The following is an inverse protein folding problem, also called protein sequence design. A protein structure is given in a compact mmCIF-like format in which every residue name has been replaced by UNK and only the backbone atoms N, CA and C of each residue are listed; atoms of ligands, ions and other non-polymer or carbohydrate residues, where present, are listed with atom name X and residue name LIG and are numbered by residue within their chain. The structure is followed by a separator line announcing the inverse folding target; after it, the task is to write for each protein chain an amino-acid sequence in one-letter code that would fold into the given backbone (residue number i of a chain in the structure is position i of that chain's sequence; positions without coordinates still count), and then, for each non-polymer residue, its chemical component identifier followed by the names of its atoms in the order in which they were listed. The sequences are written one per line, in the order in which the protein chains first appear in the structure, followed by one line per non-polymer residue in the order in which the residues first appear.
data_IF_986300550592
#
_entry.id   IF_986300550592
#
_cell.length_a   1.000
_cell.length_b   1.000
_cell.length_c   1.000
_cell.angle_alpha   90.00
_cell.angle_beta   90.00
_cell.angle_gamma   90.00
#
_symmetry.space_group_name_H-M   'P 1'
#
loop_
_entity.id
_entity.type
_entity.pdbx_description
1 polymer ?
#
# COMPACT_ATOMS: atom_id res chain seq x y z
N UNK A 1 -5.61 27.55 2.00
CA UNK A 1 -4.12 27.65 1.45
C UNK A 1 -4.30 26.23 1.19
N UNK A 2 -3.22 26.49 -0.33
CA UNK A 2 -2.60 25.40 -1.00
C UNK A 2 -1.99 24.23 -0.14
N UNK A 3 -2.69 23.52 0.01
CA UNK A 3 -1.48 21.94 1.14
C UNK A 3 -1.99 20.59 0.35
N UNK A 4 -0.68 20.71 -0.55
CA UNK A 4 -1.03 19.16 -1.25
C UNK A 4 -0.67 18.52 -0.27
N UNK A 5 -1.84 17.57 0.00
CA UNK A 5 -1.79 16.05 0.93
C UNK A 5 -1.81 14.95 -0.03
N UNK A 6 -1.29 13.86 0.66
CA UNK A 6 -1.17 12.20 0.23
C UNK A 6 -1.56 11.68 1.30
N UNK A 7 -2.44 10.98 1.20
CA UNK A 7 -2.51 9.48 2.15
C UNK A 7 -3.22 8.37 1.36
N UNK A 8 -2.04 7.53 1.99
CA UNK A 8 -1.61 6.01 1.41
C UNK A 8 -2.06 5.48 2.54
N UNK A 9 -3.31 4.47 2.14
CA UNK A 9 -3.79 3.54 2.83
C UNK A 9 -3.24 1.78 2.48
N UNK A 10 -3.14 0.88 3.54
CA UNK A 10 -2.06 0.13 3.16
C UNK A 10 -3.09 -1.42 4.18
N UNK A 11 -3.09 -2.39 3.34
CA UNK A 11 -4.44 -3.25 3.73
C UNK A 11 -5.42 -2.43 3.85
N UNK A 12 -6.41 -3.74 4.39
CA UNK A 12 -7.87 -3.31 4.29
C UNK A 12 -8.15 -2.57 5.52
N UNK A 13 -7.18 -2.55 6.47
CA UNK A 13 -7.50 -1.54 7.32
C UNK A 13 -7.34 0.18 6.94
N UNK A 14 -6.03 -0.12 6.60
CA UNK A 14 -5.75 1.41 5.47
C UNK A 14 -6.83 1.77 4.56
N UNK A 15 -7.35 0.62 3.82
CA UNK A 15 -8.37 1.18 2.68
C UNK A 15 -9.37 1.83 3.84
N UNK A 16 -10.15 0.43 5.03
CA UNK A 16 -11.66 1.36 5.38
C UNK A 16 -11.04 3.07 6.27
N UNK A 17 -10.04 3.50 6.25
CA UNK A 17 -9.75 4.93 7.03
C UNK A 17 -10.05 5.39 5.54
N UNK A 18 -9.09 4.70 4.30
CA UNK A 18 -9.29 5.51 2.80
C UNK A 18 -10.83 5.80 2.72
N UNK A 19 -11.47 4.90 2.54
CA UNK A 19 -13.32 5.02 2.41
C UNK A 19 -13.83 5.75 3.70
N UNK A 20 -13.52 6.31 4.78
CA UNK A 20 -13.99 7.13 5.47
C UNK A 20 -13.46 8.77 5.25
N UNK A 21 -11.95 8.84 4.78
CA UNK A 21 -11.31 10.07 4.40
C UNK A 21 -12.56 10.81 3.57
N UNK A 22 -12.61 9.88 2.17
CA UNK A 22 -12.85 10.19 0.84
C UNK A 22 -14.09 10.48 0.99
N UNK A 23 -15.42 9.90 2.23
CA UNK A 23 -16.70 10.24 2.01
C UNK A 23 -17.19 11.32 2.81
N UNK A 24 -15.82 11.58 3.62
CA UNK A 24 -15.78 12.73 4.56
C UNK A 24 -15.44 14.50 3.99
N UNK A 25 -14.48 13.92 2.93
CA UNK A 25 -14.30 14.79 1.96
C UNK A 25 -15.25 15.22 0.95
N UNK A 26 -15.58 14.23 0.69
CA UNK A 26 -16.94 14.77 -0.48
C UNK A 26 -18.37 15.15 0.25
N UNK A 27 -18.50 14.59 1.16
CA UNK A 27 -19.71 15.43 2.25
C UNK A 27 -19.23 17.57 2.27
N UNK A 28 -18.24 17.20 3.19
CA UNK A 28 -17.76 18.64 3.52
C UNK A 28 -17.21 19.47 2.06
N UNK A 29 -16.18 18.65 1.39
CA UNK A 29 -16.17 20.10 0.47
C UNK A 29 -16.06 19.73 -0.66
N UNK A 30 -16.58 18.71 -1.16
CA UNK A 30 -17.21 17.98 -2.71
C UNK A 30 -16.82 17.04 -3.46
N UNK A 31 -14.84 17.41 -3.43
CA UNK A 31 -14.20 15.84 -3.51
C UNK A 31 -12.65 16.04 -2.67
N UNK A 32 -12.06 15.27 -3.16
CA UNK A 32 -10.51 14.86 -2.45
C UNK A 32 -9.70 15.65 -3.08
N UNK A 33 -9.94 16.19 -4.77
CA UNK A 33 -9.12 16.77 -5.24
C UNK A 33 -9.21 18.69 -4.88
N UNK A 34 -11.02 18.81 -4.86
CA UNK A 34 -10.90 20.46 -4.30
C UNK A 34 -10.59 20.53 -2.90
N UNK A 35 -10.20 19.36 -2.45
CA UNK A 35 -9.74 19.56 -0.51
C UNK A 35 -7.85 19.64 -0.81
N UNK A 36 -7.59 19.52 -1.95
CA UNK A 36 -6.03 19.07 -2.35
C UNK A 36 -5.79 17.68 -1.70
N UNK A 37 -6.29 17.04 -1.51
CA UNK A 37 -5.71 15.46 -0.80
C UNK A 37 -5.92 14.37 -2.05
N UNK A 38 -4.43 13.73 -2.12
CA UNK A 38 -4.78 12.80 -3.13
C UNK A 38 -4.79 11.33 -2.00
N UNK A 39 -5.98 10.48 -2.55
CA UNK A 39 -5.47 8.80 -1.99
C UNK A 39 -4.89 7.71 -2.59
N UNK A 40 -4.10 7.21 -1.79
CA UNK A 40 -4.10 5.67 -2.74
C UNK A 40 -4.00 4.46 -1.87
N UNK A 41 -4.96 3.64 -2.08
CA UNK A 41 -5.09 2.49 -1.92
C UNK A 41 -4.38 1.22 -1.97
N UNK A 42 -3.50 0.86 -1.14
CA UNK A 42 -2.77 -0.41 -1.61
C UNK A 42 -2.98 -1.53 -0.71
N UNK A 43 -4.26 -2.64 -1.79
CA UNK A 43 -4.18 -3.93 -0.90
C UNK A 43 -4.82 -4.72 -1.89
N UNK A 44 -4.88 -6.28 -1.49
CA UNK A 44 -4.92 -7.34 -2.16
C UNK A 44 -6.86 -7.56 -3.08
N UNK A 45 -7.33 -7.53 -1.90
CA UNK A 45 -8.77 -7.89 -2.52
C UNK A 45 -9.38 -6.34 -3.15
N UNK A 46 -9.98 -6.65 -4.02
CA UNK A 46 -11.01 -5.90 -4.91
C UNK A 46 -11.69 -5.43 -4.21
N UNK A 47 -12.85 -6.14 -3.52
CA UNK A 47 -13.60 -6.07 -2.38
C UNK A 47 -13.71 -5.42 -1.16
N UNK A 48 -14.10 -4.31 -0.54
CA UNK A 48 -14.19 -3.52 0.14
C UNK A 48 -14.61 -4.67 1.62
N UNK A 49 -14.10 -5.11 2.31
CA UNK A 49 -14.91 -5.43 3.52
C UNK A 49 -15.05 -4.72 4.53
N UNK A 50 -14.59 -2.96 4.27
CA UNK A 50 -14.93 -1.77 5.26
C UNK A 50 -15.51 -0.77 4.54
N UNK A 51 -16.23 -1.16 3.79
CA UNK A 51 -17.40 -0.18 3.35
C UNK A 51 -18.28 0.48 4.35
N UNK A 52 -19.13 1.60 3.74
CA UNK A 52 -19.40 3.12 4.47
C UNK A 52 -20.71 3.35 4.06
N UNK A 53 -21.75 2.16 4.46
CA UNK A 53 -22.94 2.22 3.81
C UNK A 53 -23.10 2.01 1.91
N UNK A 54 -22.11 1.18 1.87
CA UNK A 54 -22.00 0.62 0.39
C UNK A 54 -20.30 1.28 -0.04
N UNK A 55 -20.71 2.99 0.14
CA UNK A 55 -18.92 4.10 -0.28
C UNK A 55 -17.55 3.45 0.33
N UNK A 56 -17.20 3.51 -0.86
CA UNK A 56 -15.57 3.17 -1.40
C UNK A 56 -14.81 3.92 -1.90
N UNK A 57 -13.39 4.40 -1.71
CA UNK A 57 -12.39 4.58 -2.64
C UNK A 57 -12.47 3.44 -4.58
N UNK A 58 -12.25 4.16 -4.94
CA UNK A 58 -12.18 3.92 -6.32
C UNK A 58 -11.32 2.94 -6.62
N UNK A 59 -11.82 1.67 -6.81
CA UNK A 59 -10.91 0.53 -6.99
C UNK A 59 -10.99 -0.38 -8.60
N UNK A 60 -11.58 0.80 -9.37
CA UNK A 60 -11.31 -0.15 -11.02
C UNK A 60 -10.53 -0.20 -11.52
N UNK A 61 -9.69 -0.90 -12.45
CA UNK A 61 -8.53 -0.96 -12.64
C UNK A 61 -7.66 -0.13 -13.37
N UNK A 62 -9.09 1.08 -13.83
CA UNK A 62 -8.21 2.44 -14.56
C UNK A 62 -8.29 3.53 -13.32
N UNK A 63 -8.77 3.11 -12.21
CA UNK A 63 -8.30 4.14 -10.94
C UNK A 63 -6.91 4.64 -10.70
N UNK A 64 -7.07 5.65 -10.44
CA UNK A 64 -4.98 6.07 -9.32
C UNK A 64 -5.79 6.02 -8.10
N UNK A 65 -7.07 5.88 -7.61
CA UNK A 65 -7.04 5.97 -6.01
C UNK A 65 -6.89 4.10 -5.54
N UNK A 66 -6.39 3.56 -6.38
CA UNK A 66 -6.61 2.12 -5.85
C UNK A 66 -4.98 1.22 -6.50
N UNK A 67 -4.29 0.51 -5.86
CA UNK A 67 -3.32 -0.76 -6.40
C UNK A 67 -3.79 -1.97 -5.58
N UNK A 68 -3.81 -2.50 -6.45
CA UNK A 68 -3.91 -4.15 -6.52
C UNK A 68 -3.09 -4.94 -6.40
N UNK A 69 -2.76 -5.53 -5.35
CA UNK A 69 -1.42 -6.47 -4.67
C UNK A 69 -1.96 -8.17 -5.72
N UNK A 70 -1.46 -8.39 -6.39
CA UNK A 70 -1.72 -9.64 -7.05
C UNK A 70 -0.47 -10.66 -7.46
N UNK A 71 1.06 -10.15 -7.08
CA UNK A 71 1.78 -10.74 -7.37
C UNK A 71 2.19 -11.97 -6.01
N UNK A 72 2.02 -13.62 -6.16
CA UNK A 72 2.26 -14.71 -5.21
C UNK A 72 3.50 -14.95 -4.92
N UNK A 73 3.93 -14.79 -3.45
CA UNK A 73 5.29 -15.05 -3.28
C UNK A 73 6.03 -16.85 -3.22
N UNK A 74 4.69 -17.86 -3.18
CA UNK A 74 4.58 -18.94 -2.48
C UNK A 74 6.00 -19.71 -3.56
N UNK A 75 6.25 -19.78 -4.91
CA UNK A 75 7.26 -20.41 -5.05
C UNK A 75 9.24 -19.50 -4.53
N UNK A 76 8.48 -18.06 -4.52
CA UNK A 76 9.72 -17.98 -3.81
C UNK A 76 9.88 -18.60 -2.35
N UNK A 77 9.23 -18.28 -1.78
CA UNK A 77 9.30 -18.64 -0.03
C UNK A 77 9.46 -20.16 -0.12
N UNK A 78 8.43 -21.22 -0.64
CA UNK A 78 8.56 -22.48 -1.29
C UNK A 78 9.95 -22.74 -1.18
N UNK A 79 10.57 -22.23 -2.47
CA UNK A 79 12.10 -22.30 -2.80
C UNK A 79 13.34 -22.28 -1.89
N UNK A 80 12.61 -20.93 -0.70
CA UNK A 80 13.41 -20.91 0.51
C UNK A 80 13.57 -22.45 1.16
N UNK A 81 11.86 -22.44 1.67
CA UNK A 81 11.88 -23.92 2.62
C UNK A 81 13.10 -24.93 1.95
N UNK A 82 12.94 -25.33 0.88
CA UNK A 82 14.16 -25.82 0.57
C UNK A 82 15.32 -26.25 0.56
N UNK A 83 15.97 -24.71 1.07
CA UNK A 83 17.25 -24.15 0.87
C UNK A 83 17.87 -23.81 0.03
N UNK A 84 17.01 -23.24 -1.02
CA UNK A 84 17.49 -22.40 -2.14
C UNK A 84 18.08 -20.65 -2.12
N UNK A 85 18.86 -20.73 -2.18
CA UNK A 85 18.77 -19.08 -2.11
C UNK A 85 18.20 -18.35 -3.34
N UNK A 86 17.12 -17.60 -2.95
CA UNK A 86 15.95 -16.95 -3.86
C UNK A 86 16.82 -15.17 -3.51
N UNK A 87 16.86 -14.52 -4.52
CA UNK A 87 17.58 -13.02 -4.28
C UNK A 87 16.38 -12.31 -3.64
N UNK A 88 16.64 -11.32 -3.27
CA UNK A 88 16.20 -10.25 -1.91
C UNK A 88 15.49 -11.05 -1.35
N UNK A 89 15.14 -12.18 -1.14
CA UNK A 89 14.04 -13.24 -0.07
C UNK A 89 15.57 -13.48 0.93
N UNK A 90 16.92 -14.07 0.64
CA UNK A 90 17.26 -14.64 1.18
C UNK A 90 18.09 -13.76 2.34
N UNK A 91 18.19 -12.61 2.26
CA UNK A 91 18.46 -11.34 2.82
C UNK A 91 17.72 -10.93 4.25
N UNK A 92 16.65 -11.05 4.39
CA UNK A 92 15.68 -11.65 5.26
C UNK A 92 14.44 -12.52 5.40
N UNK A 93 14.25 -13.54 4.73
CA UNK A 93 13.87 -14.45 5.34
C UNK A 93 14.90 -15.92 5.04
N UNK A 94 15.10 -16.57 6.34
CA UNK A 94 15.76 -17.28 6.60
C UNK A 94 15.23 -18.74 6.34
N UNK A 95 15.73 -19.81 5.96
CA UNK A 95 15.31 -21.22 5.91
C UNK A 95 14.70 -21.68 6.83
N UNK A 96 14.81 -21.06 8.32
CA UNK A 96 13.91 -21.74 9.28
C UNK A 96 12.63 -20.61 9.21
N UNK A 97 12.78 -19.77 9.06
CA UNK A 97 11.45 -18.70 9.04
C UNK A 97 10.48 -18.89 7.90
N UNK A 98 10.95 -19.45 6.77
CA UNK A 98 10.59 -20.15 5.63
C UNK A 98 9.53 -21.25 6.02
N UNK A 99 9.99 -22.60 6.22
CA UNK A 99 9.51 -23.68 7.11
C UNK A 99 8.24 -23.17 7.62
N UNK A 100 8.21 -22.01 8.54
CA UNK A 100 7.21 -21.68 9.43
C UNK A 100 6.57 -21.11 8.86
N UNK A 101 6.78 -20.74 7.00
CA UNK A 101 5.43 -19.75 7.10
C UNK A 101 4.78 -20.42 6.22
N UNK A 102 3.38 -20.14 6.45
CA UNK A 102 2.12 -20.90 5.91
C UNK A 102 2.35 -20.65 4.24
N UNK A 103 1.93 -21.29 3.35
CA UNK A 103 2.14 -20.60 1.64
C UNK A 103 0.73 -21.37 1.39
N UNK A 104 0.09 -22.18 2.02
CA UNK A 104 -1.26 -22.86 2.07
C UNK A 104 -2.64 -21.73 1.66
N UNK A 105 -3.32 -21.27 0.85
CA UNK A 105 -3.99 -20.46 1.05
C UNK A 105 -3.79 -18.95 1.07
N UNK A 106 -2.63 -18.50 1.08
CA UNK A 106 -2.16 -17.26 0.27
C UNK A 106 -2.60 -17.11 -0.79
N UNK A 107 -3.76 -16.12 -1.46
CA UNK A 107 -3.51 -15.75 -2.64
C UNK A 107 -3.79 -14.06 -2.42
N UNK A 108 -3.05 -13.30 -2.65
CA UNK A 108 -2.67 -11.67 -2.72
C UNK A 108 -4.02 -11.16 -2.88
N UNK A 109 -5.02 -11.04 -3.65
CA UNK A 109 -5.76 -11.14 -4.31
C UNK A 109 -7.18 -11.29 -3.75
N UNK A 110 -7.50 -12.36 -2.61
CA UNK A 110 -8.17 -13.21 -1.59
C UNK A 110 -7.68 -12.58 -0.22
N UNK A 111 -6.68 -11.98 -0.13
CA UNK A 111 -6.39 -11.66 1.54
C UNK A 111 -5.02 -12.42 1.51
N UNK A 112 -4.24 -12.45 2.81
CA UNK A 112 -2.84 -12.99 2.96
C UNK A 112 -3.10 -13.69 4.38
N UNK A 113 -4.39 -13.58 5.07
CA UNK A 113 -4.95 -14.72 6.17
C UNK A 113 -3.40 -13.97 7.08
N UNK A 114 -3.48 -13.34 7.33
CA UNK A 114 -2.12 -12.59 9.21
C UNK A 114 -0.61 -13.23 8.56
N UNK A 115 -0.60 -14.00 7.04
CA UNK A 115 0.86 -14.24 7.22
C UNK A 115 1.86 -13.51 6.57
N UNK A 116 2.37 -12.44 7.74
CA UNK A 116 3.71 -11.45 7.35
C UNK A 116 4.75 -11.49 6.92
N UNK A 117 5.48 -12.93 6.19
CA UNK A 117 6.15 -12.72 5.21
C UNK A 117 5.75 -12.68 3.94
N UNK A 118 4.37 -13.33 3.70
CA UNK A 118 3.66 -13.61 2.42
C UNK A 118 3.77 -12.11 2.27
N UNK A 119 3.21 -11.33 2.89
CA UNK A 119 2.85 -9.76 2.51
C UNK A 119 4.51 -9.01 2.39
N UNK A 120 5.02 -9.51 2.92
CA UNK A 120 6.39 -8.44 2.72
C UNK A 120 6.85 -8.83 1.10
N UNK A 121 7.09 -10.19 0.90
CA UNK A 121 7.30 -10.95 -0.07
C UNK A 121 6.62 -10.75 -1.78
N UNK A 122 5.59 -10.19 -1.43
CA UNK A 122 4.55 -9.41 -2.30
C UNK A 122 4.86 -8.33 -2.91
N UNK A 123 5.56 -7.13 -1.38
CA UNK A 123 6.02 -5.80 -1.29
C UNK A 123 7.46 -5.88 -2.60
N UNK A 124 7.73 -7.02 -2.28
CA UNK A 124 9.18 -7.18 -3.20
C UNK A 124 8.83 -7.89 -4.43
N UNK A 125 8.10 -8.32 -4.98
CA UNK A 125 7.59 -8.88 -6.22
C UNK A 125 7.47 -7.76 -6.98
N UNK A 126 6.53 -6.86 -6.10
CA UNK A 126 5.67 -5.45 -6.94
C UNK A 126 6.47 -3.69 -6.45
N UNK A 127 7.70 -4.42 -6.50
CA UNK A 127 8.44 -2.91 -5.62
C UNK A 127 8.32 -2.05 -7.14
N UNK A 128 8.59 -2.27 -7.96
CA UNK A 128 8.53 -1.39 -9.48
C UNK A 128 7.51 -0.91 -9.36
N UNK A 129 5.84 -1.88 -9.87
CA UNK A 129 4.58 -1.10 -9.74
C UNK A 129 4.32 -0.20 -8.82
N UNK A 130 4.77 -0.77 -7.19
CA UNK A 130 4.37 -0.07 -6.39
C UNK A 130 5.22 1.37 -6.02
N UNK A 131 6.40 1.43 -6.67
CA UNK A 131 7.19 2.77 -6.40
C UNK A 131 6.46 3.60 -7.89
N UNK A 132 6.01 3.36 -9.07
CA UNK A 132 5.47 3.98 -9.98
C UNK A 132 4.26 4.23 -9.42
N UNK A 133 3.12 3.89 -8.79
CA UNK A 133 1.74 4.17 -8.36
C UNK A 133 2.32 5.40 -7.31
N UNK A 134 3.45 4.88 -6.23
CA UNK A 134 3.69 6.17 -5.27
C UNK A 134 3.63 7.40 -5.86
N UNK A 135 5.08 7.27 -6.85
CA UNK A 135 5.63 8.57 -7.15
C UNK A 135 4.70 8.94 -8.14
N UNK A 136 3.28 8.51 -9.09
CA UNK A 136 2.05 9.20 -9.86
C UNK A 136 1.42 9.90 -8.51
N UNK A 137 0.94 9.32 -7.52
CA UNK A 137 0.20 9.65 -6.68
C UNK A 137 1.06 10.75 -6.09
N UNK A 138 2.14 10.95 -5.64
CA UNK A 138 2.94 12.36 -4.92
C UNK A 138 3.22 13.04 -6.18
N UNK A 139 3.55 12.89 -7.14
CA UNK A 139 3.15 14.21 -8.32
C UNK A 139 1.82 14.68 -8.22
N UNK A 140 0.68 14.30 -8.28
CA UNK A 140 -0.73 14.88 -8.33
C UNK A 140 -0.86 15.30 -7.04
N UNK A 141 -0.20 15.35 -5.97
CA UNK A 141 -0.12 15.74 -4.37
C UNK A 141 0.37 17.01 -4.48
N UNK A 142 1.30 16.87 -5.23
CA UNK A 142 2.67 18.27 -5.41
C UNK A 142 2.02 19.41 -6.57
N UNK A 143 1.13 18.67 -7.10
CA UNK A 143 0.21 19.56 -7.94
C UNK A 143 -0.54 20.42 -7.06
N UNK A 144 -1.07 20.11 -5.74
CA UNK A 144 -2.25 21.44 -5.46
C UNK A 144 -1.11 22.01 -4.03
N UNK A 145 0.34 21.48 -4.12
CA UNK A 145 1.17 22.54 -3.07
C UNK A 145 1.26 23.92 -3.78
N UNK A 146 1.88 24.84 -3.89
CA UNK A 146 2.45 25.76 -3.86
C UNK A 146 3.92 25.55 -4.12
N UNK A 147 4.52 26.41 -5.13
CA UNK A 147 6.08 26.59 -4.97
C UNK A 147 6.64 26.73 -3.73
N UNK A 148 7.47 25.71 -2.99
CA UNK A 148 8.70 26.13 -2.01
C UNK A 148 7.43 25.90 -0.56
N UNK A 149 5.75 25.44 -1.19
CA UNK A 149 5.47 24.12 0.25
C UNK A 149 5.24 22.91 0.63
N UNK A 150 6.21 23.14 1.72
CA UNK A 150 5.55 21.37 2.26
C UNK A 150 4.13 20.69 1.62
N UNK A 151 4.83 19.27 0.94
CA UNK A 151 3.61 18.52 1.16
C UNK A 151 3.74 17.69 2.39
N UNK A 152 2.44 17.07 3.18
CA UNK A 152 2.05 16.36 3.67
C UNK A 152 1.61 14.54 3.28
N UNK A 153 2.51 13.75 4.04
CA UNK A 153 2.10 12.13 3.64
C UNK A 153 1.38 11.52 4.85
N UNK A 154 0.52 10.82 4.82
CA UNK A 154 0.12 10.04 5.47
C UNK A 154 0.11 8.92 4.82
N UNK A 155 0.78 7.74 6.17
CA UNK A 155 0.85 6.35 5.90
C UNK A 155 -0.16 5.81 6.46
N UNK A 156 -1.00 4.88 6.46
CA UNK A 156 -1.87 4.77 7.24
C UNK A 156 -2.20 3.10 7.14
N UNK A 157 -1.87 2.08 8.26
CA UNK A 157 -2.09 0.37 7.43
C UNK A 157 -1.94 0.07 9.13
N UNK A 158 -2.83 -1.27 9.23
CA UNK A 158 -2.31 -1.83 10.61
C UNK A 158 -1.14 -2.95 10.50
N UNK A 159 -0.81 -3.55 11.84
CA UNK A 159 0.12 -4.38 12.18
C UNK A 159 -0.26 -5.70 12.45
N UNK A 160 -1.90 -5.90 12.59
CA UNK A 160 -2.21 -7.47 12.81
C UNK A 160 -2.46 -7.73 11.66
N UNK A 161 -2.45 -7.56 10.38
CA UNK A 161 -3.27 -8.05 9.09
C UNK A 161 -1.65 -8.52 8.16
N UNK A 162 -1.78 -9.23 7.57
CA UNK A 162 -1.12 -10.31 6.28
C UNK A 162 -0.60 -9.04 5.49
N UNK A 163 -1.62 -8.48 4.36
CA UNK A 163 -1.11 -7.45 3.31
C UNK A 163 -0.60 -6.26 4.40
N UNK A 164 -1.49 -5.61 5.21
CA UNK A 164 -0.98 -4.09 6.04
C UNK A 164 0.64 -4.64 6.79
N UNK A 165 0.59 -5.51 7.97
CA UNK A 165 1.59 -5.52 8.43
C UNK A 165 2.95 -5.91 7.41
N UNK A 166 2.57 -6.75 6.62
CA UNK A 166 3.88 -7.39 5.82
C UNK A 166 4.29 -6.64 4.93
N UNK A 167 3.44 -5.43 4.33
CA UNK A 167 4.43 -4.24 3.23
C UNK A 167 4.32 -3.01 3.80
N UNK A 168 3.60 -2.83 5.18
CA UNK A 168 4.11 -1.32 5.61
C UNK A 168 5.39 -0.78 5.56
N UNK A 169 6.26 -1.11 6.14
CA UNK A 169 7.88 -1.03 6.06
C UNK A 169 8.55 -0.16 5.14
N UNK A 170 7.70 -1.66 4.20
CA UNK A 170 9.05 -1.37 2.81
C UNK A 170 7.75 0.03 1.55
N UNK A 171 6.55 0.05 2.12
CA UNK A 171 6.01 1.14 1.45
C UNK A 171 6.14 2.62 2.05
N UNK A 172 6.47 2.38 3.11
CA UNK A 172 7.25 3.72 3.64
C UNK A 172 8.58 4.12 3.44
N UNK A 173 9.13 3.12 3.18
CA UNK A 173 10.20 3.24 2.41
C UNK A 173 10.22 3.57 1.04
N UNK A 174 9.62 3.14 0.63
CA UNK A 174 9.40 3.38 -1.16
C UNK A 174 8.86 4.89 -1.35
N UNK A 175 7.59 5.16 -0.32
CA UNK A 175 7.67 6.52 0.11
C UNK A 175 8.41 7.55 0.25
N UNK A 176 9.30 7.02 0.90
CA UNK A 176 10.71 8.01 1.31
C UNK A 176 11.53 8.00 -0.03
N UNK A 177 12.15 7.75 -0.62
CA UNK A 177 13.19 7.46 -2.13
C UNK A 177 12.30 8.22 -3.18
N UNK A 178 10.83 8.15 -3.18
CA UNK A 178 9.82 8.66 -4.34
C UNK A 178 9.88 9.96 -3.76
N UNK A 179 9.83 10.72 -2.53
CA UNK A 179 9.67 12.05 -2.27
C UNK A 179 11.09 12.61 -2.05
N UNK A 180 12.27 12.01 -1.77
CA UNK A 180 13.69 12.59 -1.50
C UNK A 180 13.98 13.25 -0.40
N UNK A 181 15.26 14.21 0.05
CA UNK A 181 15.28 14.19 1.04
C UNK A 181 14.52 15.67 2.08
N UNK A 182 14.97 16.17 0.76
CA UNK A 182 13.82 17.61 1.21
C UNK A 182 12.89 17.82 1.71
N UNK A 183 11.87 17.34 1.39
CA UNK A 183 10.32 17.21 1.51
C UNK A 183 10.12 16.92 3.02
N UNK A 184 11.04 16.19 3.78
CA UNK A 184 10.57 15.73 5.08
C UNK A 184 10.64 16.46 6.35
N UNK A 185 9.36 17.74 6.54
CA UNK A 185 9.91 18.41 7.76
C UNK A 185 7.70 19.09 7.48
#
# INVERSE_FOLDING_TARGET
MPKGVLVIGVGGAGRGVLNFLKKSLEDDMGSPDEAGVVLLGIDGPREDQYLIHGYQIDTQTTSKEFYPLKMNPRDQIDARKRGYSVPYFDQWLSVEAARRTPTTDTDPTEGLGGVRPVGRGVAFLEATGLRRAISEAFSRARGYAGEGTKMHTFIVGSFSGGAGAGTLIDIAHITRHCIGPDEWL
#
